data_IF_244993677035
#
_entry.id   IF_244993677035
#
_cell.length_a   1.000
_cell.length_b   1.000
_cell.length_c   1.000
_cell.angle_alpha   90.00
_cell.angle_beta   90.00
_cell.angle_gamma   90.00
#
_symmetry.space_group_name_H-M   'P 1'
#
loop_
_entity.id
_entity.type
_entity.pdbx_description
1 polymer ?
#
# COMPACT_ATOMS: atom_id res chain seq x y z
N UNK A 1 -8.95 16.81 5.14
CA UNK A 1 -7.89 16.34 6.65
C UNK A 1 -7.41 17.73 7.47
N UNK A 2 -6.71 18.34 6.57
CA UNK A 2 -5.82 18.98 7.14
C UNK A 2 -6.19 20.16 7.98
N UNK A 3 -7.61 21.07 7.55
CA UNK A 3 -8.30 21.73 8.16
C UNK A 3 -9.17 21.38 9.60
N UNK A 4 -8.73 20.14 9.99
CA UNK A 4 -9.24 19.32 11.17
C UNK A 4 -8.53 19.26 11.87
N UNK A 5 -7.08 19.56 12.26
CA UNK A 5 -5.73 19.48 13.35
C UNK A 5 -6.11 20.50 14.24
N UNK A 6 -6.57 20.08 15.09
CA UNK A 6 -6.37 20.97 16.51
C UNK A 6 -5.33 21.92 16.41
N UNK A 7 -6.45 22.84 16.70
CA UNK A 7 -4.89 24.01 17.23
C UNK A 7 -3.44 23.80 18.07
N UNK A 8 -2.63 24.64 17.12
CA UNK A 8 -1.01 24.08 17.78
C UNK A 8 -0.93 22.10 17.29
N UNK A 9 -1.57 21.29 17.08
CA UNK A 9 -1.58 20.31 16.65
C UNK A 9 -0.83 19.65 15.59
N UNK A 10 -0.69 18.39 15.57
CA UNK A 10 0.39 17.59 14.18
C UNK A 10 -0.76 16.94 13.70
N UNK A 11 -0.21 16.46 12.15
CA UNK A 11 -1.26 15.53 11.78
C UNK A 11 -0.06 13.96 12.17
N UNK A 12 -0.77 12.68 12.12
CA UNK A 12 -0.14 11.63 11.88
C UNK A 12 -0.79 10.68 10.66
N UNK A 13 -0.26 10.32 9.70
CA UNK A 13 -0.54 9.84 9.04
C UNK A 13 0.05 8.17 8.53
N UNK A 14 -0.84 7.58 8.40
CA UNK A 14 0.22 5.89 8.72
C UNK A 14 -0.80 5.06 7.33
N UNK A 15 -0.18 4.98 6.32
CA UNK A 15 -0.42 4.51 5.22
C UNK A 15 0.15 2.89 4.73
N UNK A 16 -0.31 2.02 3.91
CA UNK A 16 0.09 0.81 3.12
C UNK A 16 -0.71 0.32 2.48
N UNK A 17 -0.02 -0.78 1.29
CA UNK A 17 -0.81 -1.78 0.69
C UNK A 17 -0.85 -2.67 2.23
N UNK A 18 -1.84 -3.73 1.96
CA UNK A 18 -2.13 -4.62 3.26
C UNK A 18 -2.19 -6.56 2.46
N UNK A 19 -1.19 -7.67 3.07
CA UNK A 19 -1.42 -8.58 2.21
C UNK A 19 -1.99 -9.62 3.95
N UNK A 20 -2.68 -10.63 3.37
CA UNK A 20 -2.86 -11.52 4.42
C UNK A 20 -2.23 -12.76 4.57
N UNK A 21 -2.20 -13.28 5.55
CA UNK A 21 -1.40 -14.82 5.69
C UNK A 21 -2.05 -15.17 6.51
N UNK A 22 -2.13 -16.67 5.81
CA UNK A 22 -3.30 -17.65 6.78
C UNK A 22 -2.38 -18.32 7.96
N UNK A 23 -3.01 -19.12 8.78
CA UNK A 23 -2.94 -19.72 9.70
C UNK A 23 -1.90 -20.94 9.60
N UNK A 24 -1.96 -21.62 8.16
CA UNK A 24 -0.99 -22.62 7.73
C UNK A 24 0.18 -21.58 7.02
N UNK A 25 0.21 -20.38 6.95
CA UNK A 25 1.54 -19.51 6.66
C UNK A 25 1.70 -19.53 4.57
N UNK A 26 0.31 -19.72 4.54
CA UNK A 26 -0.25 -19.24 2.99
C UNK A 26 -0.26 -17.63 3.19
N UNK A 27 0.68 -16.85 2.31
CA UNK A 27 1.07 -15.62 1.73
C UNK A 27 -0.41 -15.37 0.52
N UNK A 28 -1.06 -14.33 0.88
CA UNK A 28 -2.02 -13.49 -0.30
C UNK A 28 -3.38 -14.05 0.24
N UNK A 29 -3.58 -14.46 0.86
CA UNK A 29 -4.85 -15.19 1.39
C UNK A 29 -5.19 -14.88 3.05
N UNK A 30 -6.07 -14.90 3.70
CA UNK A 30 -6.71 -14.94 4.92
C UNK A 30 -8.07 -15.53 5.63
N UNK A 31 -8.06 -16.24 6.55
CA UNK A 31 -9.38 -16.80 6.55
C UNK A 31 -10.51 -15.24 7.83
N UNK A 32 -11.62 -15.38 7.54
CA UNK A 32 -12.41 -14.40 7.30
C UNK A 32 -13.94 -14.69 8.34
N UNK A 33 -14.12 -13.97 9.40
CA UNK A 33 -14.69 -14.44 10.14
C UNK A 33 -16.36 -14.58 9.45
N UNK A 34 -16.60 -16.45 10.09
CA UNK A 34 -18.03 -16.78 9.29
C UNK A 34 -17.76 -17.32 7.80
N UNK A 35 -16.73 -17.21 6.95
CA UNK A 35 -16.49 -17.13 5.58
C UNK A 35 -16.08 -18.42 5.50
N UNK A 36 -16.40 -19.79 5.27
CA UNK A 36 -15.26 -20.91 5.04
C UNK A 36 -14.37 -20.81 3.81
N UNK A 37 -14.53 -19.88 2.86
CA UNK A 37 -13.48 -20.08 1.93
C UNK A 37 -12.81 -19.15 2.26
N UNK A 38 -11.50 -19.52 2.28
CA UNK A 38 -9.82 -19.05 2.61
C UNK A 38 -9.54 -18.13 0.89
N UNK A 39 -9.68 -16.81 0.82
CA UNK A 39 -9.58 -16.33 -0.26
C UNK A 39 -8.43 -14.98 -0.46
N UNK A 40 -8.17 -14.65 -1.74
CA UNK A 40 -7.08 -13.13 -1.67
C UNK A 40 -7.20 -12.27 -0.54
N UNK A 41 -6.23 -11.80 -0.41
CA UNK A 41 -5.56 -10.56 0.43
C UNK A 41 -4.37 -10.51 -0.42
N UNK A 42 -4.17 -8.71 -0.53
CA UNK A 42 -5.25 -7.85 -1.05
C UNK A 42 -5.71 -8.73 -2.22
N UNK A 43 -7.33 -8.68 -2.26
CA UNK A 43 -8.00 -9.38 -3.73
C UNK A 43 -7.55 -7.78 -4.97
N UNK A 44 -7.87 -6.88 -4.68
CA UNK A 44 -7.61 -5.73 -5.49
C UNK A 44 -5.82 -5.83 -6.30
N UNK A 45 -5.04 -6.14 -5.32
CA UNK A 45 -3.63 -5.65 -5.44
C UNK A 45 -3.26 -7.16 -6.35
N UNK A 46 -3.97 -8.60 -5.74
CA UNK A 46 -3.25 -9.56 -6.98
C UNK A 46 -4.33 -9.96 -8.00
N UNK A 47 -5.28 -8.99 -7.99
CA UNK A 47 -6.34 -8.68 -9.56
C UNK A 47 -5.03 -8.02 -10.69
N UNK A 48 -4.53 -7.05 -9.61
CA UNK A 48 -3.72 -5.76 -10.55
C UNK A 48 -2.43 -6.39 -11.14
N UNK A 49 -2.13 -7.54 -10.14
CA UNK A 49 -0.59 -8.84 -10.44
C UNK A 49 -0.83 -9.43 -11.39
N UNK A 50 -2.11 -10.41 -11.27
CA UNK A 50 -3.01 -11.38 -12.49
C UNK A 50 -3.09 -10.52 -14.15
N UNK A 51 -3.43 -9.08 -14.12
CA UNK A 51 -3.79 -8.57 -15.41
C UNK A 51 -1.69 -7.90 -15.78
N UNK A 52 -1.13 -7.16 -14.84
CA UNK A 52 0.13 -7.08 -15.13
C UNK A 52 0.74 -8.50 -15.81
N UNK A 53 0.94 -9.81 -15.24
CA UNK A 53 1.46 -10.61 -15.68
C UNK A 53 0.12 -11.57 -17.06
N UNK A 54 -0.36 -11.03 -17.41
CA UNK A 54 -1.23 -11.64 -18.49
C UNK A 54 -0.48 -10.34 -19.94
N UNK A 55 0.32 -8.97 -19.40
CA UNK A 55 0.66 -8.45 -19.95
C UNK A 55 1.82 -8.70 -20.48
N UNK A 56 2.70 -9.37 -19.28
CA UNK A 56 4.35 -9.70 -19.39
C UNK A 56 4.25 -10.85 -20.14
N UNK A 57 3.37 -11.85 -20.23
CA UNK A 57 3.38 -13.36 -20.78
C UNK A 57 3.17 -12.81 -22.21
N UNK A 58 2.43 -11.44 -22.97
CA UNK A 58 2.11 -11.50 -23.84
C UNK A 58 0.72 -12.20 -24.41
N UNK A 59 -0.29 -11.90 -23.72
CA UNK A 59 -1.41 -12.39 -23.06
C UNK A 59 -2.54 -11.94 -23.03
N UNK A 60 -2.17 -10.24 -23.01
CA UNK A 60 -3.40 -9.35 -23.19
C UNK A 60 -2.24 -7.68 -23.50
N UNK A 61 -3.24 -7.05 -24.09
CA UNK A 61 -2.58 -5.48 -24.70
C UNK A 61 -2.96 -4.35 -23.42
N UNK A 62 -1.51 -3.90 -23.14
CA UNK A 62 -1.73 -2.92 -22.15
C UNK A 62 -3.28 -2.09 -22.51
N UNK A 63 -4.07 -1.93 -21.64
CA UNK A 63 -5.28 -0.68 -21.74
C UNK A 63 -5.09 0.41 -20.73
N UNK A 64 -4.75 1.07 -20.92
CA UNK A 64 -5.10 2.36 -20.28
C UNK A 64 -5.93 3.47 -19.87
N UNK A 65 -7.26 2.37 -19.36
CA UNK A 65 -8.30 2.72 -19.51
C UNK A 65 -8.76 3.43 -18.08
N UNK A 66 -8.34 4.58 -17.78
CA UNK A 66 -8.58 5.71 -16.32
C UNK A 66 -9.64 6.28 -17.24
N UNK A 67 -10.80 5.74 -17.75
CA UNK A 67 -11.63 6.17 -18.37
C UNK A 67 -13.23 6.18 -17.88
N UNK A 68 -13.56 4.85 -17.14
CA UNK A 68 -14.74 4.88 -16.58
C UNK A 68 -14.72 4.71 -15.26
N UNK A 69 -15.69 5.68 -14.83
CA UNK A 69 -15.94 5.72 -13.29
C UNK A 69 -16.25 4.65 -12.68
N UNK A 70 -17.13 3.43 -13.27
CA UNK A 70 -17.66 2.35 -12.83
C UNK A 70 -16.04 1.50 -12.36
N UNK A 71 -15.02 1.73 -12.44
CA UNK A 71 -13.95 0.53 -11.86
C UNK A 71 -12.50 1.48 -11.85
N UNK A 72 -12.68 3.07 -11.69
CA UNK A 72 -11.49 3.63 -11.57
C UNK A 72 -10.48 3.39 -10.63
N UNK A 73 -10.53 2.61 -9.53
CA UNK A 73 -10.01 2.49 -8.51
C UNK A 73 -9.16 1.28 -9.13
N UNK A 74 -9.86 0.39 -9.48
CA UNK A 74 -9.19 -0.70 -9.92
C UNK A 74 -7.72 -0.13 -10.83
N UNK A 75 -8.47 0.19 -11.84
CA UNK A 75 -7.80 0.62 -13.03
C UNK A 75 -6.11 1.60 -12.20
N UNK A 76 -6.41 2.50 -11.28
CA UNK A 76 -5.81 3.02 -10.73
C UNK A 76 -4.74 2.46 -9.64
N UNK A 77 -4.96 1.04 -9.60
CA UNK A 77 -4.00 -0.08 -9.13
C UNK A 77 -3.59 -0.88 -9.81
N UNK A 78 -4.03 -0.73 -11.05
CA UNK A 78 -3.29 -1.71 -12.28
C UNK A 78 -2.27 -0.77 -12.76
N UNK A 79 -2.21 0.73 -13.10
CA UNK A 79 -1.25 1.57 -13.35
C UNK A 79 -0.30 1.56 -11.96
N UNK A 80 -0.11 1.47 -11.41
CA UNK A 80 1.03 1.64 -10.17
C UNK A 80 1.23 0.82 -10.26
N UNK A 81 0.89 -0.69 -10.54
CA UNK A 81 1.88 -2.17 -10.50
C UNK A 81 2.64 -2.08 -11.69
N UNK A 82 2.02 -1.57 -12.73
CA UNK A 82 2.71 -2.03 -13.97
C UNK A 82 4.42 -1.64 -13.79
N UNK A 83 4.68 -0.37 -13.34
CA UNK A 83 6.26 -0.84 -13.25
C UNK A 83 6.60 -1.74 -12.39
N UNK A 84 6.31 -2.41 -11.89
CA UNK A 84 6.87 -3.52 -11.67
C UNK A 84 6.68 -4.99 -11.72
N UNK A 85 6.23 -5.35 -12.82
CA UNK A 85 5.90 -6.63 -13.56
C UNK A 85 6.95 -7.71 -13.61
N UNK A 86 8.09 -6.99 -14.43
CA UNK A 86 9.53 -7.58 -14.07
C UNK A 86 9.83 -8.46 -12.77
N UNK A 87 10.25 -7.50 -11.48
CA UNK A 87 10.06 -7.65 -10.41
C UNK A 87 9.49 -8.92 -9.93
N UNK A 88 7.86 -8.83 -10.14
CA UNK A 88 6.81 -9.91 -9.48
C UNK A 88 7.39 -11.03 -10.43
N UNK A 89 7.94 -11.05 -11.75
CA UNK A 89 7.74 -11.83 -12.51
C UNK A 89 9.04 -12.46 -11.92
N UNK A 90 10.36 -12.18 -11.62
CA UNK A 90 11.65 -12.62 -11.24
C UNK A 90 11.60 -13.01 -9.30
N UNK A 91 10.30 -12.76 -8.92
CA UNK A 91 10.14 -13.27 -7.79
C UNK A 91 10.12 -14.46 -6.90
N UNK A 92 10.93 -14.50 -6.06
CA UNK A 92 10.86 -16.56 -5.49
C UNK A 92 9.29 -16.50 -4.73
N UNK A 93 8.69 -15.57 -3.99
CA UNK A 93 6.77 -15.60 -3.62
C UNK A 93 6.64 -14.32 -3.44
N UNK A 94 5.90 -14.40 -5.28
CA UNK A 94 5.28 -13.41 -6.03
C UNK A 94 4.39 -12.74 -5.37
N UNK A 95 3.46 -13.29 -3.76
CA UNK A 95 2.67 -12.80 -3.13
C UNK A 95 3.12 -12.26 -1.98
N UNK A 96 4.37 -12.45 -1.25
CA UNK A 96 5.22 -12.08 -0.72
C UNK A 96 5.47 -10.77 -1.02
N UNK A 97 6.21 -10.80 -2.44
CA UNK A 97 6.51 -9.49 -3.55
C UNK A 97 6.03 -8.32 -3.33
N UNK A 98 4.51 -8.62 -4.04
CA UNK A 98 3.40 -7.80 -4.24
C UNK A 98 3.24 -6.63 -3.63
N UNK A 99 3.06 -6.97 -2.11
CA UNK A 99 2.99 -5.54 -1.24
C UNK A 99 4.45 -4.15 -1.45
N UNK A 100 4.95 -4.94 -1.14
CA UNK A 100 6.27 -4.26 -1.17
C UNK A 100 6.60 -3.53 -3.03
N UNK A 101 5.89 -4.04 -3.53
CA UNK A 101 5.88 -3.48 -5.01
C UNK A 101 4.98 -2.17 -5.30
N UNK A 102 3.85 -2.72 -4.68
CA UNK A 102 2.40 -2.00 -5.02
C UNK A 102 2.83 -0.68 -3.30
N UNK A 103 3.79 -0.62 -2.36
CA UNK A 103 4.15 0.18 -1.52
C UNK A 103 5.11 1.54 -1.55
N UNK A 104 5.44 1.04 -2.54
CA UNK A 104 6.73 1.59 -3.77
C UNK A 104 6.34 3.03 -4.32
N UNK A 105 5.17 2.30 -5.45
CA UNK A 105 4.40 3.64 -5.88
C UNK A 105 3.51 3.77 -4.93
N UNK A 106 2.95 3.93 -3.95
CA UNK A 106 1.99 4.09 -2.71
C UNK A 106 2.56 5.23 -2.44
N UNK A 107 3.76 4.99 -1.86
CA UNK A 107 4.93 6.14 -1.30
C UNK A 107 5.27 7.40 -2.18
N UNK A 108 5.09 6.92 -3.35
CA UNK A 108 5.15 7.95 -4.36
C UNK A 108 4.33 8.53 -4.33
N UNK A 109 3.01 8.27 -4.44
CA UNK A 109 1.86 8.83 -4.65
C UNK A 109 1.69 10.11 -3.60
N UNK A 110 1.52 9.06 -2.34
CA UNK A 110 1.20 9.63 -1.15
C UNK A 110 2.29 11.05 -0.69
N UNK A 111 3.39 10.69 -0.99
CA UNK A 111 4.74 12.00 -0.60
C UNK A 111 4.24 13.29 -1.70
N UNK A 112 3.46 13.01 -3.18
CA UNK A 112 3.03 13.87 -3.87
C UNK A 112 1.60 14.73 -3.68
N UNK A 113 1.16 14.10 -3.15
CA UNK A 113 -0.35 14.25 -2.01
C UNK A 113 0.09 15.76 -0.97
N UNK A 114 1.15 14.83 -0.60
CA UNK A 114 1.70 15.64 0.88
C UNK A 114 2.50 17.22 0.53
N UNK A 115 3.19 16.59 -0.64
CA UNK A 115 3.62 18.21 -1.14
C UNK A 115 3.05 19.07 -1.55
N UNK A 116 1.96 19.11 -2.53
CA UNK A 116 1.10 19.74 -3.21
C UNK A 116 0.07 20.18 -1.49
N UNK A 117 -0.34 19.72 -0.86
CA UNK A 117 -0.90 19.94 0.08
C UNK A 117 -0.34 21.01 0.69
N UNK A 118 -1.89 21.54 1.76
CA UNK A 118 -1.38 22.75 2.79
C UNK A 118 -0.94 22.11 4.07
N UNK A 119 -0.32 21.71 4.47
CA UNK A 119 -0.02 21.08 6.02
C UNK A 119 0.26 22.30 6.74
N UNK A 120 -0.66 23.18 6.88
CA UNK A 120 -0.22 24.72 8.44
C UNK A 120 -0.32 24.22 9.40
N UNK A 121 -0.51 23.52 10.07
CA UNK A 121 -0.76 23.04 11.82
C UNK A 121 0.02 21.99 11.57
N UNK A 122 1.26 22.79 12.55
CA UNK A 122 2.28 22.13 13.60
C UNK A 122 3.27 21.13 12.78
N UNK A 123 2.81 20.01 12.11
CA UNK A 123 3.73 19.26 10.79
C UNK A 123 3.13 18.28 10.97
N UNK A 124 4.02 17.17 10.33
CA UNK A 124 3.15 15.74 9.69
C UNK A 124 3.97 14.82 10.29
N UNK A 125 3.31 13.97 10.94
CA UNK A 125 4.28 12.57 10.77
C UNK A 125 3.91 11.28 9.91
N UNK A 126 4.64 10.74 9.42
CA UNK A 126 4.18 9.71 8.42
C UNK A 126 4.48 8.73 8.46
N UNK A 127 3.88 7.55 8.49
CA UNK A 127 4.57 6.18 8.40
C UNK A 127 3.87 5.40 7.54
N UNK A 128 4.80 4.41 6.87
CA UNK A 128 4.46 4.21 5.84
C UNK A 128 4.89 2.37 5.89
N UNK A 129 4.47 1.74 5.59
CA UNK A 129 4.39 -0.01 5.53
C UNK A 129 3.63 -0.78 5.12
N UNK A 130 4.08 -1.79 5.25
CA UNK A 130 2.83 -3.09 4.85
C UNK A 130 2.19 -3.88 6.41
N UNK A 131 1.01 -3.39 6.14
CA UNK A 131 -0.42 -4.14 6.87
C UNK A 131 -0.29 -5.45 6.65
N UNK A 132 0.11 -6.44 7.76
CA UNK A 132 0.00 -7.84 7.65
C UNK A 132 -1.40 -8.41 8.46
N UNK A 133 -2.61 -9.01 7.52
CA UNK A 133 -3.37 -8.80 8.40
C UNK A 133 -3.33 -10.87 8.49
N UNK A 134 -3.73 -11.81 9.55
CA UNK A 134 -3.33 -12.60 10.16
C UNK A 134 -4.73 -13.04 10.47
N UNK A 135 -4.62 -14.65 10.73
CA UNK A 135 -6.07 -14.89 11.06
C UNK A 135 -7.04 -14.30 12.04
N UNK A 136 -8.31 -14.50 12.41
CA UNK A 136 -9.51 -13.99 13.46
C UNK A 136 -8.97 -13.92 14.79
N UNK A 137 -7.88 -14.93 14.95
CA UNK A 137 -7.35 -15.20 16.53
C UNK A 137 -6.14 -14.95 17.02
N UNK A 138 -5.16 -14.34 15.54
CA UNK A 138 -4.09 -13.82 15.78
C UNK A 138 -4.04 -12.22 15.73
N UNK A 139 -3.07 -11.75 16.04
CA UNK A 139 -2.66 -10.01 15.83
C UNK A 139 -2.21 -9.47 15.15
N UNK A 140 -2.99 -9.13 13.90
CA UNK A 140 -2.44 -8.22 13.16
C UNK A 140 -0.95 -7.47 12.90
N UNK A 141 0.04 -7.05 12.12
CA UNK A 141 1.05 -6.63 12.33
C UNK A 141 1.66 -6.06 11.43
N UNK A 142 2.09 -4.84 11.64
CA UNK A 142 2.85 -3.88 10.06
C UNK A 142 4.33 -4.24 9.94
N UNK A 143 4.63 -3.83 8.94
CA UNK A 143 6.04 -3.94 9.01
C UNK A 143 6.69 -2.08 8.51
N UNK A 144 7.04 -1.63 9.08
CA UNK A 144 7.58 0.25 8.95
C UNK A 144 8.50 -0.06 7.63
N UNK A 145 8.04 0.53 6.84
CA UNK A 145 9.30 1.08 6.01
C UNK A 145 9.73 2.31 5.64
N UNK A 146 9.12 3.54 6.44
CA UNK A 146 9.62 4.65 7.17
C UNK A 146 8.77 5.31 7.87
N UNK A 147 9.06 6.07 8.32
CA UNK A 147 9.09 7.17 9.66
C UNK A 147 9.38 8.07 9.37
N UNK A 148 9.05 8.74 9.19
CA UNK A 148 9.64 10.84 8.97
C UNK A 148 8.90 11.58 9.58
N UNK A 149 9.50 12.79 10.42
CA UNK A 149 8.46 13.88 10.63
C UNK A 149 8.90 14.98 9.43
N UNK A 150 7.69 15.77 9.31
CA UNK A 150 7.93 16.54 8.42
C UNK A 150 7.48 18.16 9.00
N UNK A 151 8.20 19.26 9.05
CA UNK A 151 7.78 20.46 9.39
C UNK A 151 6.32 20.78 8.94
N UNK A 152 5.80 22.35 9.32
CA UNK A 152 4.73 23.20 8.78
C UNK A 152 5.11 23.54 7.12
N UNK A 153 6.42 23.70 6.84
CA UNK A 153 6.37 23.85 5.32
C UNK A 153 7.25 22.88 4.27
N UNK A 154 6.88 21.23 5.14
CA UNK A 154 7.07 20.11 4.45
C UNK A 154 8.21 19.76 3.78
N UNK A 155 9.49 20.30 4.94
CA UNK A 155 10.43 19.87 5.32
C UNK A 155 10.72 18.11 6.16
N UNK A 156 11.12 17.20 5.31
CA UNK A 156 11.56 16.45 6.46
C UNK A 156 12.35 16.79 7.82
N UNK A 157 12.24 16.66 8.66
CA UNK A 157 13.13 17.43 9.91
C UNK A 157 13.50 16.06 10.59
N UNK A 158 12.87 14.84 10.65
CA UNK A 158 13.63 13.75 11.12
C UNK A 158 13.06 12.24 10.69
N UNK A 159 14.07 11.66 10.49
CA UNK A 159 13.46 10.10 10.31
C UNK A 159 13.31 9.30 11.72
N UNK A 160 12.38 9.39 12.07
CA UNK A 160 11.77 8.34 13.47
C UNK A 160 12.09 6.61 13.09
N UNK A 161 12.01 5.88 12.01
CA UNK A 161 12.07 4.80 11.47
C UNK A 161 13.12 3.79 12.60
N UNK A 162 14.56 4.15 12.42
CA UNK A 162 15.17 3.76 14.06
C UNK A 162 14.56 3.17 15.14
N UNK A 163 13.62 4.35 15.50
CA UNK A 163 12.91 4.46 16.92
C UNK A 163 12.01 3.17 17.27
N UNK A 164 11.96 2.76 16.26
CA UNK A 164 10.90 1.65 16.16
C UNK A 164 11.24 0.42 16.35
N UNK A 165 11.90 0.13 17.70
CA UNK A 165 12.63 -1.06 18.32
C UNK A 165 11.85 -2.06 18.79
#
# INVERSE_FOLDING_TARGET
>A
MSAHIPDNGCCFLVHGPHVGITKDGTIGKVERPGISLVDNCCGSAIAASNYVGSITGGGAPVTMAIQTFTDFQQHAVQELILPHGKRLEDAEDRMQELPFALYESQDVLVRQIVAGGNAKAGGLALLGGVQVNTAPDEDDYFVPLRFDYMDAKGNVVADLLPQLK
#
